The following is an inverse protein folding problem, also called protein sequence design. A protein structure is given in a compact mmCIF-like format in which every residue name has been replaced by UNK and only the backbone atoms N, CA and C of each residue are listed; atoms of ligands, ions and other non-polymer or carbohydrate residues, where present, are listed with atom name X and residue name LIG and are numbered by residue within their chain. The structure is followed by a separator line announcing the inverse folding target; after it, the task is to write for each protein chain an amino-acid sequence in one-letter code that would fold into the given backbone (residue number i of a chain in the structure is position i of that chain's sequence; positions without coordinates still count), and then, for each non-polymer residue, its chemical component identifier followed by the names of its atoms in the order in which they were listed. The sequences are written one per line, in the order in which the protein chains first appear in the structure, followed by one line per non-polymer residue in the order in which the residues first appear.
data_IF_901855351309
#
_entry.id   IF_901855351309
#
_cell.length_a   1.000
_cell.length_b   1.000
_cell.length_c   1.000
_cell.angle_alpha   90.00
_cell.angle_beta   90.00
_cell.angle_gamma   90.00
#
_symmetry.space_group_name_H-M   'P 1'
#
loop_
_entity.id
_entity.type
_entity.pdbx_description
1 polymer ?
#
# COMPACT_ATOMS: atom_id res chain seq x y z
N UNK A 1 -8.63 14.18 12.79
CA UNK A 1 -8.20 12.84 12.33
C UNK A 1 -8.60 11.93 13.46
N UNK A 2 -9.02 10.99 13.59
CA UNK A 2 -9.17 9.60 14.82
C UNK A 2 -8.31 8.63 14.34
N UNK A 3 -7.34 8.02 15.15
CA UNK A 3 -6.03 7.11 15.15
C UNK A 3 -6.49 5.68 15.30
N UNK A 4 -6.21 4.91 14.74
CA UNK A 4 -6.47 3.15 15.28
C UNK A 4 -5.62 3.24 16.35
N UNK A 5 -6.56 2.37 17.74
CA UNK A 5 -5.51 2.12 18.76
C UNK A 5 -4.12 1.92 19.02
N UNK A 6 -4.29 0.73 17.68
CA UNK A 6 -2.67 0.27 17.18
C UNK A 6 -1.73 1.36 17.10
N UNK A 7 -2.25 1.97 16.14
CA UNK A 7 -1.22 3.11 15.86
C UNK A 7 -0.67 4.26 16.79
N UNK A 8 -1.87 4.60 17.99
CA UNK A 8 -1.37 4.96 19.04
C UNK A 8 -0.52 4.62 19.81
N UNK A 9 -0.73 3.26 20.24
CA UNK A 9 0.16 2.53 20.87
C UNK A 9 1.96 2.27 21.07
N UNK A 10 1.73 1.95 19.27
CA UNK A 10 2.97 1.71 18.56
C UNK A 10 3.64 3.51 18.89
N UNK A 11 2.77 4.47 18.25
CA UNK A 11 3.99 6.01 18.92
C UNK A 11 3.98 6.05 20.14
N UNK A 12 2.99 5.59 20.99
CA UNK A 12 3.29 5.67 22.52
C UNK A 12 4.91 5.10 22.75
N UNK A 13 5.30 4.28 22.42
CA UNK A 13 7.00 4.08 22.63
C UNK A 13 7.89 4.74 22.13
N UNK A 14 7.75 5.76 21.37
CA UNK A 14 8.57 7.22 21.09
C UNK A 14 8.71 7.61 22.26
N UNK A 15 9.77 7.66 22.88
CA UNK A 15 9.98 8.78 24.37
C UNK A 15 10.52 9.62 23.63
N UNK A 16 9.92 11.19 23.61
CA UNK A 16 10.65 12.08 23.06
C UNK A 16 10.08 13.41 23.71
N UNK A 17 11.41 14.54 24.16
CA UNK A 17 11.05 15.55 24.47
C UNK A 17 10.77 16.98 24.01
N UNK A 18 10.44 16.65 21.89
CA UNK A 18 9.65 17.35 21.05
C UNK A 18 8.35 17.71 21.40
N UNK A 19 8.22 18.39 20.54
CA UNK A 19 6.62 19.18 20.00
C UNK A 19 6.24 17.84 18.88
N UNK A 20 6.80 17.42 18.35
CA UNK A 20 6.93 16.82 16.98
C UNK A 20 6.55 15.24 17.49
N UNK A 21 5.95 14.06 16.75
CA UNK A 21 5.65 12.95 17.00
C UNK A 21 7.46 12.22 16.47
N UNK A 22 7.75 12.93 15.50
CA UNK A 22 9.15 12.64 14.90
C UNK A 22 9.63 14.17 14.10
N UNK A 23 10.45 14.42 15.02
CA UNK A 23 11.62 15.27 14.66
C UNK A 23 12.10 15.31 13.37
N UNK A 24 11.68 14.71 12.25
CA UNK A 24 12.29 14.88 11.25
C UNK A 24 12.21 15.87 10.02
N UNK A 25 13.07 16.73 10.45
CA UNK A 25 12.59 18.20 9.84
C UNK A 25 13.68 18.41 7.97
N UNK A 26 12.77 18.10 7.83
CA UNK A 26 12.80 17.83 5.91
C UNK A 26 13.82 16.78 5.35
N UNK A 27 14.53 16.08 5.73
CA UNK A 27 15.63 15.28 5.17
C UNK A 27 14.57 13.91 4.58
N UNK A 28 13.89 14.25 3.65
CA UNK A 28 13.09 13.08 3.11
C UNK A 28 14.30 12.22 2.32
N UNK A 29 15.61 12.30 2.23
CA UNK A 29 16.45 11.29 1.50
C UNK A 29 16.68 10.09 2.76
N UNK A 30 16.76 10.53 4.18
CA UNK A 30 17.00 9.70 5.29
C UNK A 30 15.70 9.06 5.53
N UNK A 31 14.62 9.62 5.10
CA UNK A 31 13.72 8.71 5.21
C UNK A 31 13.08 7.67 4.37
N UNK A 32 13.88 8.00 3.27
CA UNK A 32 13.63 6.89 1.98
C UNK A 32 15.45 5.97 2.42
N UNK A 33 16.28 6.29 2.53
CA UNK A 33 16.96 5.71 2.93
C UNK A 33 16.84 4.33 3.79
N UNK A 34 16.28 5.16 5.27
CA UNK A 34 16.12 4.24 6.57
C UNK A 34 14.74 2.87 5.59
N UNK A 35 14.05 3.62 5.29
CA UNK A 35 12.74 3.08 4.45
C UNK A 35 13.38 1.52 3.47
N UNK A 36 14.23 1.95 2.67
CA UNK A 36 15.20 0.80 1.42
C UNK A 36 16.09 0.14 2.77
N UNK A 37 16.58 0.09 3.75
CA UNK A 37 17.12 -0.38 4.46
C UNK A 37 16.06 -1.35 5.37
N UNK A 38 14.79 -1.30 6.21
CA UNK A 38 14.80 -1.74 6.63
C UNK A 38 13.75 -3.03 5.98
N UNK A 39 13.98 -2.37 4.59
CA UNK A 39 13.22 -3.79 3.28
C UNK A 39 14.37 -4.49 3.05
N UNK A 40 15.72 -3.88 2.55
CA UNK A 40 16.54 -5.01 2.05
C UNK A 40 16.49 -5.68 3.65
N UNK A 41 16.64 -5.47 4.91
CA UNK A 41 16.83 -6.92 6.01
C UNK A 41 15.96 -7.34 5.83
N UNK A 42 14.69 -7.35 5.67
CA UNK A 42 13.52 -8.01 5.43
C UNK A 42 13.79 -8.76 4.16
N UNK A 43 14.60 -9.18 3.11
CA UNK A 43 15.17 -10.00 2.17
C UNK A 43 13.60 -9.68 0.74
N UNK A 44 13.29 -8.05 0.71
CA UNK A 44 12.32 -7.82 0.02
C UNK A 44 13.20 -7.48 -1.37
N UNK A 45 13.17 -8.14 -2.57
CA UNK A 45 13.45 -7.48 -4.02
C UNK A 45 12.59 -8.06 -5.08
N UNK A 46 12.31 -6.69 -5.70
CA UNK A 46 11.43 -6.92 -6.55
C UNK A 46 11.73 -7.00 -8.06
N UNK A 47 11.27 -8.24 -8.95
CA UNK A 47 11.55 -7.75 -10.33
C UNK A 47 10.92 -6.88 -10.89
N UNK A 48 12.12 -5.87 -11.72
CA UNK A 48 11.91 -4.49 -12.31
C UNK A 48 11.45 -5.13 -14.01
N UNK A 49 10.38 -4.78 -14.32
CA UNK A 49 10.27 -5.35 -15.83
C UNK A 49 10.14 -4.36 -16.97
N UNK A 50 10.73 -3.03 -16.54
CA UNK A 50 10.37 -1.79 -17.11
C UNK A 50 11.81 -1.71 -18.13
N UNK A 51 12.15 -1.54 -19.31
CA UNK A 51 13.59 -1.10 -20.08
C UNK A 51 14.09 0.20 -19.75
N UNK A 52 15.12 0.01 -18.62
CA UNK A 52 15.20 1.57 -17.96
C UNK A 52 17.04 1.03 -17.48
N UNK A 53 17.54 1.94 -16.58
CA UNK A 53 19.14 1.51 -16.34
C UNK A 53 18.49 1.05 -14.94
N UNK A 54 18.21 0.18 -14.62
CA UNK A 54 18.35 -0.50 -13.29
C UNK A 54 19.14 0.13 -11.97
N UNK A 55 18.17 0.32 -11.08
CA UNK A 55 19.06 1.38 -10.00
C UNK A 55 18.91 0.18 -8.30
N UNK A 56 19.13 0.60 -7.30
CA UNK A 56 18.62 -0.29 -6.45
C UNK A 56 16.82 0.08 -5.48
N UNK A 57 16.96 1.22 -6.24
CA UNK A 57 15.48 2.02 -6.13
C UNK A 57 14.21 1.10 -6.89
N UNK A 58 14.87 0.10 -8.03
CA UNK A 58 13.73 -0.49 -8.71
C UNK A 58 13.17 -1.93 -8.04
N UNK A 59 14.03 -2.09 -7.13
CA UNK A 59 13.56 -3.92 -6.17
C UNK A 59 13.30 -3.45 -4.92
N UNK A 60 12.47 -2.24 -4.58
CA UNK A 60 12.13 -2.21 -3.35
C UNK A 60 10.57 -0.96 -3.47
N UNK A 61 9.76 -0.76 -2.78
CA UNK A 61 8.84 -0.33 -2.38
C UNK A 61 8.79 1.25 -2.26
N UNK A 62 8.02 1.97 -2.83
CA UNK A 62 8.05 3.79 -2.02
C UNK A 62 6.89 3.88 -1.48
N UNK A 63 7.31 4.43 -0.25
CA UNK A 63 5.86 5.19 0.47
C UNK A 63 4.70 5.43 -0.18
N UNK A 64 4.68 5.63 -1.45
CA UNK A 64 3.68 5.59 -2.61
C UNK A 64 2.93 3.89 -2.67
N UNK A 65 3.73 2.98 -2.41
CA UNK A 65 2.88 1.26 -2.56
C UNK A 65 2.47 1.44 -0.88
N UNK A 66 3.06 1.87 -0.07
CA UNK A 66 2.22 1.74 0.92
C UNK A 66 0.57 2.54 0.89
N UNK A 67 0.62 3.17 0.57
CA UNK A 67 -0.19 4.36 1.21
C UNK A 67 -1.29 3.59 -0.36
N UNK A 68 -0.96 2.67 -1.41
CA UNK A 68 -2.00 1.97 -2.22
C UNK A 68 -2.08 0.85 -2.01
N UNK A 69 -1.50 -0.02 -1.07
CA UNK A 69 -1.95 -1.16 -0.47
C UNK A 69 -2.61 -0.53 0.56
N UNK A 70 -2.47 0.21 1.67
CA UNK A 70 -3.84 0.86 2.49
C UNK A 70 -4.74 0.76 1.82
N UNK A 71 -5.08 1.66 0.59
CA UNK A 71 -6.20 1.76 -0.07
C UNK A 71 -6.67 0.60 -0.37
N UNK A 72 -6.08 -0.51 -1.66
CA UNK A 72 -6.46 -1.41 -1.93
C UNK A 72 -6.85 -2.73 -0.79
N UNK A 73 -6.18 -2.50 0.64
CA UNK A 73 -6.57 -3.34 1.65
C UNK A 73 -8.00 -3.48 2.21
N UNK A 74 -8.46 -1.78 2.34
CA UNK A 74 -9.53 -1.37 2.53
C UNK A 74 -10.40 -0.87 1.73
N UNK A 75 -10.03 -1.01 0.69
CA UNK A 75 -11.29 -0.93 -0.58
C UNK A 75 -12.61 -1.45 -0.22
N UNK A 76 -12.57 -2.19 0.02
CA UNK A 76 -14.20 -3.62 0.81
C UNK A 76 -14.46 -3.41 1.90
N UNK A 77 -13.77 -2.80 2.90
CA UNK A 77 -14.08 -2.46 4.30
C UNK A 77 -14.47 -1.18 4.22
N UNK A 78 -14.25 -0.05 3.83
CA UNK A 78 -14.89 1.62 3.88
C UNK A 78 -15.70 1.80 2.75
N UNK A 79 -16.31 2.46 2.65
CA UNK A 79 -17.20 3.31 1.54
C UNK A 79 -15.76 4.34 1.43
N UNK A 80 -15.99 4.51 0.05
CA UNK A 80 -15.35 5.47 -1.06
C UNK A 80 -15.07 6.91 -0.05
N UNK A 81 -15.94 7.26 0.36
CA UNK A 81 -15.52 8.66 1.44
C UNK A 81 -14.90 8.42 2.32
N UNK A 82 -15.35 7.36 3.03
CA UNK A 82 -14.83 7.05 4.32
C UNK A 82 -12.83 6.93 3.91
N UNK A 83 -12.37 6.25 3.12
CA UNK A 83 -11.39 6.01 2.46
C UNK A 83 -10.76 7.30 1.80
N UNK A 84 -11.07 8.03 1.13
CA UNK A 84 -10.83 9.38 0.84
C UNK A 84 -10.68 10.37 2.06
N UNK A 85 -11.37 10.32 2.83
CA UNK A 85 -11.16 11.17 4.13
C UNK A 85 -10.25 10.83 5.07
N UNK A 86 -9.94 9.54 5.35
CA UNK A 86 -8.73 9.21 5.81
C UNK A 86 -7.42 9.00 5.24
N UNK A 87 -7.20 8.80 3.84
CA UNK A 87 -6.07 9.11 3.04
C UNK A 87 -6.09 10.84 2.30
N UNK A 88 -7.04 11.75 2.74
CA UNK A 88 -6.61 13.18 2.29
C UNK A 88 -6.30 13.06 1.26
N UNK A 89 -7.22 12.68 0.12
CA UNK A 89 -7.45 13.01 -1.23
C UNK A 89 -7.45 14.37 -1.58
N UNK A 90 -7.20 15.16 -2.60
CA UNK A 90 -7.93 16.49 -2.71
C UNK A 90 -8.92 16.24 -3.43
N UNK A 91 -8.50 15.34 -4.64
CA UNK A 91 -9.52 14.67 -5.62
C UNK A 91 -10.11 13.22 -5.29
N UNK A 92 -11.20 13.34 -5.83
CA UNK A 92 -11.80 12.09 -5.40
C UNK A 92 -11.42 11.05 -6.89
N UNK A 93 -11.01 11.73 -7.67
CA UNK A 93 -10.67 10.08 -8.72
C UNK A 93 -9.48 9.30 -8.64
N UNK A 94 -8.66 10.39 -7.87
CA UNK A 94 -7.06 9.21 -6.99
C UNK A 94 -7.29 7.79 -5.85
N UNK A 95 -8.60 8.47 -5.72
CA UNK A 95 -9.01 7.72 -4.58
C UNK A 95 -10.15 6.35 -5.25
N UNK A 96 -10.91 6.89 -6.16
CA UNK A 96 -11.16 5.75 -7.26
C UNK A 96 -10.37 4.82 -8.10
N UNK A 97 -9.16 5.13 -8.47
CA UNK A 97 -8.36 4.67 -9.24
C UNK A 97 -7.43 3.80 -8.20
N UNK A 98 -7.84 3.69 -7.19
CA UNK A 98 -7.35 2.63 -5.79
C UNK A 98 -8.51 1.37 -5.97
N UNK A 99 -9.39 2.17 -5.95
CA UNK A 99 -10.91 1.21 -5.17
C UNK A 99 -11.27 0.18 -6.43
N UNK A 100 -11.07 0.93 -7.99
CA UNK A 100 -11.03 -0.04 -8.77
C UNK A 100 -10.15 -0.33 -9.32
N UNK A 101 -9.06 -0.70 -9.30
CA UNK A 101 -7.87 -1.15 -9.10
C UNK A 101 -7.96 -2.67 -8.16
N UNK A 102 -8.81 -2.78 -7.10
CA UNK A 102 -8.89 -3.65 -6.00
C UNK A 102 -10.07 -4.52 -6.26
N UNK A 103 -11.26 -3.79 -7.23
CA UNK A 103 -12.23 -5.07 -7.54
C UNK A 103 -12.23 -5.53 -8.70
N UNK A 104 -11.34 -4.84 -10.01
CA UNK A 104 -11.27 -5.43 -10.88
C UNK A 104 -10.70 -6.95 -11.15
N UNK A 105 -9.60 -7.05 -10.10
CA UNK A 105 -9.08 -8.19 -10.27
C UNK A 105 -10.26 -9.34 -9.63
N UNK A 106 -10.93 -9.14 -8.67
CA UNK A 106 -11.97 -10.61 -8.16
C UNK A 106 -13.01 -10.80 -9.31
N UNK A 107 -14.04 -9.66 -9.92
CA UNK A 107 -14.60 -9.79 -10.56
C UNK A 107 -14.32 -9.98 -11.98
N UNK A 108 -12.89 -10.39 -12.51
CA UNK A 108 -12.39 -10.24 -13.92
C UNK A 108 -12.94 -12.01 -13.63
N UNK A 109 -11.87 -12.09 -12.87
CA UNK A 109 -11.78 -13.70 -12.56
C UNK A 109 -12.75 -14.25 -12.55
N UNK A 110 -14.09 -13.89 -11.51
CA UNK A 110 -15.29 -14.56 -11.70
C UNK A 110 -15.91 -14.84 -12.99
N UNK A 111 -16.02 -13.47 -13.35
CA UNK A 111 -16.35 -13.31 -15.15
C UNK A 111 -15.67 -14.12 -16.34
N UNK A 112 -14.52 -15.08 -15.83
CA UNK A 112 -13.71 -15.63 -17.06
C UNK A 112 -14.65 -16.86 -17.61
N UNK A 113 -14.46 -17.16 -18.42
CA UNK A 113 -15.24 -18.52 -19.12
C UNK A 113 -14.13 -19.45 -19.14
N UNK A 114 -14.47 -20.65 -18.71
CA UNK A 114 -13.52 -21.53 -17.84
C UNK A 114 -14.65 -22.88 -18.63
N UNK A 115 -13.77 -23.46 -19.48
CA UNK A 115 -13.86 -24.44 -20.51
C UNK A 115 -14.45 -25.63 -19.70
N UNK A 116 -15.68 -26.40 -20.07
CA UNK A 116 -16.50 -27.49 -19.12
C UNK A 116 -15.59 -28.35 -18.35
N UNK A 117 -14.38 -28.81 -19.38
CA UNK A 117 -14.11 -30.09 -19.27
C UNK A 117 -12.92 -29.51 -18.18
N UNK A 118 -12.62 -28.41 -17.15
CA UNK A 118 -11.62 -28.27 -16.76
C UNK A 118 -12.46 -28.08 -15.39
N UNK A 119 -13.71 -27.36 -15.67
CA UNK A 119 -14.57 -27.05 -14.41
C UNK A 119 -15.04 -28.79 -13.60
N UNK A 120 -15.08 -29.94 -14.27
CA UNK A 120 -15.16 -31.35 -13.79
C UNK A 120 -14.23 -31.77 -12.86
N UNK A 121 -12.52 -30.74 -12.95
CA UNK A 121 -11.29 -31.58 -11.89
C UNK A 121 -11.37 -30.61 -10.60
N UNK A 122 -12.49 -29.85 -10.22
CA UNK A 122 -12.21 -29.07 -9.26
C UNK A 122 -13.39 -29.05 -7.92
N UNK A 123 -13.93 -30.38 -8.38
CA UNK A 123 -14.89 -31.06 -7.27
C UNK A 123 -13.99 -31.98 -6.32
N UNK A 124 -14.38 -32.02 -5.59
CA UNK A 124 -13.19 -33.19 -4.40
C UNK A 124 -13.77 -34.62 -4.82
#
# INVERSE_FOLDING_TARGET
MKLHPVVVEHLRKLVSFDPRVFPWNHNTTILYRQFTWIQEKAGIHLPCSKQHEHTPACHVYGFHDLRRAFATMNADRLTPDALQALMRHKSYQTTQLYINMARQMDEAVASLHVPDFLKAKAAP
#
